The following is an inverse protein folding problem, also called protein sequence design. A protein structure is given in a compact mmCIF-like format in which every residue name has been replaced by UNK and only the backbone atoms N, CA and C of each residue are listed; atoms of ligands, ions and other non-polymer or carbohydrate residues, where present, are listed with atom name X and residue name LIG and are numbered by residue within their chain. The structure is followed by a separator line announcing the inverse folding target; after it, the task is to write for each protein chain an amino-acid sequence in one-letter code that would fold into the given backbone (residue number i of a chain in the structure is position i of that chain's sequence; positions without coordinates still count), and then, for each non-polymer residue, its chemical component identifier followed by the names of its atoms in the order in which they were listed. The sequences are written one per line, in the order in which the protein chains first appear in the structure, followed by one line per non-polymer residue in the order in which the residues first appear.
data_IF_694339368664
#
_entry.id   IF_694339368664
#
_cell.length_a   1.000
_cell.length_b   1.000
_cell.length_c   1.000
_cell.angle_alpha   90.00
_cell.angle_beta   90.00
_cell.angle_gamma   90.00
#
_symmetry.space_group_name_H-M   'P 1'
#
loop_
_entity.id
_entity.type
_entity.pdbx_description
1 polymer ?
#
# COMPACT_ATOMS: atom_id res chain seq x y z
N UNK A 1 -9.84 -1.06 -9.43
CA UNK A 1 -8.41 -1.05 -8.93
C UNK A 1 -8.55 -1.85 -7.42
N UNK A 2 -7.58 -2.32 -7.09
CA UNK A 2 -7.92 -3.62 -5.90
C UNK A 2 -7.99 -2.64 -4.23
N UNK A 3 -8.44 -3.75 -4.01
CA UNK A 3 -8.83 -2.59 -2.24
C UNK A 3 -8.46 -3.80 -0.89
N UNK A 4 -7.58 -4.89 -1.73
CA UNK A 4 -7.25 -5.74 -0.72
C UNK A 4 -5.96 -6.40 -0.65
N UNK A 5 -4.90 -6.98 0.15
CA UNK A 5 -3.73 -7.93 -0.09
C UNK A 5 -4.13 -9.10 0.55
N UNK A 6 -3.93 -10.13 -0.03
CA UNK A 6 -3.91 -11.46 0.82
C UNK A 6 -3.08 -12.06 1.63
N UNK A 7 -3.44 -12.38 2.97
CA UNK A 7 -2.52 -12.73 4.00
C UNK A 7 -2.72 -13.58 4.59
N UNK A 8 -1.66 -14.62 4.78
CA UNK A 8 -1.91 -15.78 5.73
C UNK A 8 -1.61 -15.92 6.78
N UNK A 9 -1.77 -16.68 8.13
CA UNK A 9 -1.93 -16.82 9.22
C UNK A 9 -1.83 -18.12 9.91
N UNK A 10 -1.02 -18.29 11.20
CA UNK A 10 -0.84 -19.72 11.43
C UNK A 10 -0.85 -19.73 13.15
N UNK A 11 -1.00 -20.14 13.73
CA UNK A 11 -0.61 -20.33 15.33
C UNK A 11 0.47 -21.11 15.34
N UNK A 12 1.82 -20.63 16.03
CA UNK A 12 2.93 -21.11 16.56
C UNK A 12 3.03 -21.60 17.79
N UNK A 13 3.06 -22.95 17.90
CA UNK A 13 3.44 -23.04 19.36
C UNK A 13 4.42 -22.83 20.44
N UNK A 14 5.74 -22.72 19.49
CA UNK A 14 7.07 -22.85 20.13
C UNK A 14 7.07 -21.18 20.51
N UNK A 15 6.74 -20.24 20.04
CA UNK A 15 6.55 -18.63 20.05
C UNK A 15 5.52 -18.18 20.83
N UNK A 16 4.46 -19.01 21.07
CA UNK A 16 2.94 -18.75 21.39
C UNK A 16 2.41 -17.75 21.14
N UNK A 17 2.46 -17.66 19.70
CA UNK A 17 1.71 -16.57 18.87
C UNK A 17 1.68 -16.64 17.82
N UNK A 18 0.70 -16.33 17.29
CA UNK A 18 0.18 -15.86 15.48
C UNK A 18 1.41 -15.30 14.77
N UNK A 19 1.95 -16.09 13.72
CA UNK A 19 2.25 -14.80 12.82
C UNK A 19 1.84 -14.73 11.12
N UNK A 20 1.82 -14.03 11.32
CA UNK A 20 1.28 -13.63 9.80
C UNK A 20 2.61 -13.31 8.20
N UNK A 21 1.92 -13.48 7.58
CA UNK A 21 3.00 -13.38 6.00
C UNK A 21 2.05 -13.00 5.19
N UNK A 22 2.76 -12.26 4.15
CA UNK A 22 2.08 -11.30 2.97
C UNK A 22 2.28 -12.11 1.78
N UNK A 23 1.70 -12.42 0.77
CA UNK A 23 2.06 -13.43 -0.46
C UNK A 23 2.61 -12.73 -1.11
N UNK A 24 2.52 -11.56 -1.36
CA UNK A 24 3.07 -10.25 -2.02
C UNK A 24 4.39 -9.84 -1.46
N UNK A 25 4.54 -9.94 -0.42
CA UNK A 25 5.64 -9.69 0.35
C UNK A 25 6.39 -10.35 1.08
N UNK A 26 7.28 -11.52 0.90
CA UNK A 26 7.79 -12.41 1.67
C UNK A 26 8.56 -12.28 2.49
N UNK A 27 9.17 -11.35 2.13
CA UNK A 27 10.11 -10.72 3.35
C UNK A 27 9.42 -9.92 4.33
N UNK A 28 8.25 -9.54 4.46
CA UNK A 28 7.59 -9.15 5.52
C UNK A 28 6.91 -10.24 6.51
N UNK A 29 7.28 -10.26 7.97
CA UNK A 29 6.65 -11.21 8.80
C UNK A 29 5.75 -10.43 9.73
N UNK A 30 5.06 -10.78 10.48
CA UNK A 30 4.67 -9.88 11.91
C UNK A 30 4.12 -11.00 12.78
N UNK A 31 4.02 -10.89 14.26
CA UNK A 31 2.98 -11.68 14.77
C UNK A 31 2.35 -10.94 15.49
N UNK A 32 1.44 -11.61 16.41
CA UNK A 32 0.43 -11.26 17.85
C UNK A 32 0.31 -12.48 18.25
N UNK A 33 -0.07 -11.88 19.88
CA UNK A 33 -0.39 -13.06 21.14
C UNK A 33 -1.44 -13.59 20.95
N UNK A 34 -2.06 -12.70 20.45
CA UNK A 34 -4.15 -13.25 20.55
C UNK A 34 -4.52 -13.35 19.03
N UNK A 35 -5.20 -14.12 18.72
CA UNK A 35 -6.45 -14.28 17.42
C UNK A 35 -6.86 -13.23 17.01
N UNK A 36 -7.67 -12.33 18.09
CA UNK A 36 -8.37 -11.29 18.29
C UNK A 36 -7.78 -10.13 17.31
N UNK A 37 -6.49 -9.92 17.86
CA UNK A 37 -5.53 -8.91 17.40
C UNK A 37 -4.80 -9.32 15.70
N UNK A 38 -5.05 -10.33 15.14
CA UNK A 38 -4.27 -10.61 13.79
C UNK A 38 -4.79 -9.90 12.60
N UNK A 39 -6.01 -9.49 12.59
CA UNK A 39 -6.58 -8.34 11.36
C UNK A 39 -5.87 -7.07 11.57
N UNK A 40 -5.96 -6.84 12.84
CA UNK A 40 -5.20 -5.61 12.95
C UNK A 40 -3.35 -5.31 12.80
N UNK A 41 -3.43 -6.46 13.13
CA UNK A 41 -1.56 -6.80 12.94
C UNK A 41 -1.23 -7.13 11.92
N UNK A 42 -2.00 -7.69 10.68
CA UNK A 42 -1.83 -7.64 9.48
C UNK A 42 -1.92 -6.21 8.73
N UNK A 43 -2.84 -5.49 8.92
CA UNK A 43 -3.31 -4.34 8.42
C UNK A 43 -2.06 -3.03 8.89
N UNK A 44 -1.65 -3.18 10.13
CA UNK A 44 -0.50 -2.22 10.19
C UNK A 44 0.62 -2.66 9.73
N UNK A 45 1.14 -3.76 9.53
CA UNK A 45 2.53 -4.59 8.81
C UNK A 45 2.34 -4.35 7.44
N UNK A 46 1.32 -4.10 6.91
CA UNK A 46 1.02 -4.41 5.32
C UNK A 46 1.40 -3.20 5.17
N UNK A 47 0.83 -2.38 5.43
CA UNK A 47 1.14 -0.77 5.43
C UNK A 47 2.37 0.15 5.62
N UNK A 48 3.03 -1.11 6.56
CA UNK A 48 4.72 -0.74 6.97
C UNK A 48 5.31 -1.52 5.92
N UNK A 49 5.35 -2.66 5.69
CA UNK A 49 5.69 -3.23 4.31
C UNK A 49 5.89 -2.17 3.08
N UNK A 50 4.52 -1.16 2.85
CA UNK A 50 4.69 -0.97 1.77
C UNK A 50 5.60 0.48 1.77
N UNK A 51 5.15 1.18 3.12
CA UNK A 51 6.28 2.33 3.36
C UNK A 51 7.56 2.04 3.04
N UNK A 52 7.83 1.16 3.46
CA UNK A 52 9.37 0.74 3.55
C UNK A 52 9.86 0.09 1.65
N UNK A 53 8.96 -0.30 1.38
CA UNK A 53 9.18 -0.36 -0.19
C UNK A 53 9.32 0.61 -0.97
N UNK A 54 8.05 2.01 -0.45
CA UNK A 54 8.11 3.22 -1.28
C UNK A 54 9.40 3.50 -1.19
N UNK A 55 9.89 4.04 0.09
CA UNK A 55 11.19 4.53 0.92
C UNK A 55 12.52 3.75 0.42
N UNK A 56 12.62 2.57 -0.19
CA UNK A 56 13.63 2.17 -1.05
C UNK A 56 13.56 2.34 -2.71
N UNK A 57 12.61 3.01 -3.16
CA UNK A 57 12.11 2.82 -4.29
C UNK A 57 12.14 1.89 -4.75
N UNK A 58 11.52 1.10 -4.18
CA UNK A 58 11.16 -0.53 -4.88
C UNK A 58 9.92 -0.28 -5.60
N UNK A 59 9.84 -1.26 -6.87
CA UNK A 59 8.04 -1.54 -7.52
C UNK A 59 7.60 -2.34 -6.23
N UNK A 60 6.27 -1.75 -6.42
CA UNK A 60 4.91 -2.64 -5.68
C UNK A 60 4.49 -3.24 -6.36
N UNK A 61 4.17 -4.44 -5.74
CA UNK A 61 3.53 -5.48 -6.63
C UNK A 61 1.63 -5.32 -6.76
N UNK A 62 1.25 -5.36 -7.74
CA UNK A 62 -0.26 -5.29 -7.39
C UNK A 62 -0.75 -7.08 -6.52
N UNK A 63 -1.92 -6.68 -5.92
CA UNK A 63 -2.06 -8.00 -4.87
C UNK A 63 -2.55 -9.43 -6.08
N UNK A 64 -1.47 -10.56 -5.10
CA UNK A 64 -1.92 -11.55 -5.71
C UNK A 64 -3.69 -12.24 -5.48
N UNK A 65 -3.90 -12.84 -6.52
CA UNK A 65 -5.11 -13.73 -5.83
C UNK A 65 -5.54 -14.28 -4.62
N UNK A 66 -6.30 -14.32 -3.96
CA UNK A 66 -6.79 -14.40 -2.66
C UNK A 66 -7.14 -16.22 -2.50
N UNK A 67 -6.30 -16.61 -1.97
CA UNK A 67 -6.53 -18.31 -1.65
C UNK A 67 -7.47 -18.59 -0.76
N UNK A 68 -8.00 -19.94 -0.95
CA UNK A 68 -8.65 -20.21 0.71
C UNK A 68 -8.15 -20.31 1.60
N UNK A 69 -8.74 -19.71 2.85
CA UNK A 69 -8.14 -18.84 4.07
C UNK A 69 -7.56 -18.01 4.23
N UNK A 70 -7.37 -17.45 3.04
CA UNK A 70 -6.98 -16.33 2.90
C UNK A 70 -6.78 -14.79 3.66
N UNK A 71 -6.49 -14.11 4.60
CA UNK A 71 -6.86 -12.87 5.18
C UNK A 71 -6.90 -11.80 4.12
N UNK A 72 -8.50 -11.21 4.30
CA UNK A 72 -8.54 -9.84 3.17
C UNK A 72 -7.92 -8.66 3.91
N UNK A 73 -6.72 -8.34 3.98
CA UNK A 73 -6.15 -7.70 4.87
C UNK A 73 -6.85 -6.19 4.01
N UNK A 74 -7.18 -4.87 4.25
CA UNK A 74 -8.09 -4.05 3.88
C UNK A 74 -6.78 -2.33 3.22
N UNK A 75 -6.61 -2.58 2.11
CA UNK A 75 -6.13 -1.65 1.32
C UNK A 75 -6.95 -0.25 1.22
N UNK A 76 -6.71 1.10 2.10
CA UNK A 76 -7.36 2.47 1.89
C UNK A 76 -7.42 2.76 0.72
N UNK A 77 -8.15 3.56 -0.31
CA UNK A 77 -8.09 4.13 -1.62
C UNK A 77 -7.28 4.98 -1.85
N UNK A 78 -6.93 5.52 -0.86
CA UNK A 78 -5.80 6.60 -0.54
C UNK A 78 -4.12 6.14 -0.98
N UNK A 79 -4.17 5.08 -0.20
CA UNK A 79 -2.84 4.33 0.12
C UNK A 79 -2.45 3.78 -1.46
N UNK A 80 -3.80 2.82 -1.98
CA UNK A 80 -3.84 2.65 -3.27
C UNK A 80 -2.95 3.26 -4.24
N UNK A 81 -4.02 4.84 -4.59
CA UNK A 81 -3.44 5.82 -5.33
C UNK A 81 -1.59 6.29 -5.13
N UNK A 82 -1.55 6.25 -3.66
CA UNK A 82 -0.13 6.42 -3.22
C UNK A 82 0.97 5.80 -3.95
N UNK A 83 0.73 4.15 -4.07
CA UNK A 83 1.30 3.06 -4.56
C UNK A 83 1.43 3.23 -6.08
N UNK A 84 0.21 3.67 -6.85
CA UNK A 84 -0.04 3.97 -7.70
C UNK A 84 1.04 4.85 -8.65
N UNK A 85 0.61 5.90 -8.07
CA UNK A 85 1.83 6.92 -7.62
C UNK A 85 3.35 6.98 -8.26
N UNK A 86 3.42 5.93 -7.19
CA UNK A 86 4.95 5.74 -6.79
C UNK A 86 5.35 4.61 -7.91
N UNK A 87 5.02 3.87 -8.61
CA UNK A 87 5.40 2.90 -9.03
C UNK A 87 5.50 3.33 -10.79
N UNK A 88 3.83 4.38 -10.96
CA UNK A 88 4.34 5.06 -12.53
C UNK A 88 5.22 6.44 -12.40
N UNK A 89 6.11 6.39 -11.32
CA UNK A 89 7.26 7.99 -11.17
C UNK A 89 8.45 6.55 -11.35
N UNK A 90 8.46 5.54 -11.12
CA UNK A 90 9.44 4.25 -11.33
C UNK A 90 9.46 4.13 -12.69
N UNK A 91 8.21 3.38 -13.01
CA UNK A 91 8.25 3.22 -14.52
C UNK A 91 8.58 4.41 -16.29
N UNK A 92 8.10 5.53 -15.53
CA UNK A 92 8.84 6.60 -15.87
C UNK A 92 9.75 7.38 -15.27
N UNK A 93 10.75 6.65 -14.93
CA UNK A 93 11.60 7.34 -14.28
C UNK A 93 11.36 9.18 -13.84
N UNK A 94 10.77 9.13 -13.49
CA UNK A 94 10.82 10.44 -12.87
C UNK A 94 10.84 11.02 -11.66
N UNK A 95 11.60 11.44 -11.10
CA UNK A 95 12.58 11.70 -9.42
C UNK A 95 11.32 12.89 -8.64
N UNK A 96 11.02 12.50 -7.57
CA UNK A 96 10.13 13.72 -6.86
C UNK A 96 10.51 14.97 -7.13
N UNK A 97 11.89 15.43 -7.29
CA UNK A 97 12.03 16.42 -7.60
C UNK A 97 11.39 17.41 -8.91
N UNK A 98 11.48 16.53 -9.92
CA UNK A 98 11.11 17.09 -11.26
C UNK A 98 9.47 17.06 -11.47
N UNK A 99 9.10 15.78 -10.64
CA UNK A 99 7.61 15.46 -10.57
C UNK A 99 6.91 17.12 -9.46
N UNK A 100 7.29 17.52 -8.51
CA UNK A 100 7.31 18.53 -7.59
C UNK A 100 6.92 20.06 -8.55
N UNK A 101 8.41 20.21 -9.48
CA UNK A 101 8.34 21.19 -10.53
C UNK A 101 6.90 21.09 -11.42
N UNK A 102 7.03 20.31 -11.62
CA UNK A 102 5.11 20.28 -12.61
C UNK A 102 4.23 20.09 -11.99
N UNK A 103 3.64 20.22 -10.56
CA UNK A 103 3.31 20.25 -9.68
C UNK A 103 3.25 21.28 -9.03
N UNK A 104 4.21 22.24 -9.07
CA UNK A 104 4.28 23.34 -8.57
C UNK A 104 4.71 23.50 -6.69
N UNK A 105 4.66 21.88 -6.54
CA UNK A 105 5.33 21.92 -4.93
C UNK A 105 6.59 22.32 -4.53
N UNK A 106 6.62 22.45 -3.34
CA UNK A 106 8.02 22.39 -2.38
C UNK A 106 8.02 20.93 -2.29
N UNK A 107 9.08 20.70 -2.12
CA UNK A 107 9.89 19.27 -1.53
C UNK A 107 9.11 18.90 -0.33
N UNK A 108 8.29 19.75 0.58
CA UNK A 108 7.98 18.54 1.69
C UNK A 108 6.38 18.90 1.28
N UNK A 109 6.01 19.53 0.04
CA UNK A 109 4.43 19.11 -0.34
C UNK A 109 4.43 17.86 -1.28
N UNK A 110 5.31 17.78 -1.45
CA UNK A 110 6.01 16.34 -2.62
C UNK A 110 6.55 15.20 -1.71
N UNK A 111 6.88 15.06 -0.53
CA UNK A 111 7.15 14.00 0.40
C UNK A 111 5.88 13.72 1.18
N UNK A 112 5.14 14.72 1.45
CA UNK A 112 3.74 14.30 2.38
C UNK A 112 2.84 13.94 0.72
N UNK A 113 3.21 14.00 -0.29
CA UNK A 113 2.48 13.04 -1.25
C UNK A 113 2.03 12.20 -1.58
N UNK A 114 3.24 11.78 -1.08
CA UNK A 114 3.45 9.60 -1.47
C UNK A 114 3.65 9.48 0.20
N UNK A 115 3.93 9.83 0.92
CA UNK A 115 4.30 9.33 2.79
C UNK A 115 2.47 8.89 3.10
N UNK A 116 2.59 7.61 2.87
CA UNK A 116 1.51 6.32 4.05
C UNK A 116 0.64 7.19 4.81
N UNK A 117 1.56 7.96 5.93
CA UNK A 117 1.17 8.34 7.08
C UNK A 117 0.71 10.01 7.19
N UNK A 118 0.83 10.73 5.76
CA UNK A 118 0.26 11.74 5.71
C UNK A 118 -1.04 12.15 4.68
N UNK A 119 -2.26 12.36 5.50
CA UNK A 119 -3.72 12.76 4.53
C UNK A 119 -2.91 13.77 2.98
N UNK A 120 -3.50 13.08 1.97
CA UNK A 120 -3.00 13.96 0.36
C UNK A 120 -4.42 13.96 -0.03
N UNK A 121 -4.41 15.57 -0.49
CA UNK A 121 -5.50 15.50 -1.57
C UNK A 121 -5.77 14.38 -2.57
N UNK A 122 -7.12 13.48 -3.04
CA UNK A 122 -7.28 13.06 -3.99
C UNK A 122 -7.18 13.91 -5.28
N UNK A 123 -7.53 15.12 -5.24
CA UNK A 123 -7.42 15.83 -6.74
C UNK A 123 -5.39 16.18 -6.88
N UNK A 124 -4.65 16.24 -6.02
CA UNK A 124 -2.99 16.39 -6.12
C UNK A 124 -2.78 15.20 -6.67
N UNK A 125 -3.17 14.01 -6.22
CA UNK A 125 -2.53 12.29 -6.56
C UNK A 125 -3.12 11.90 -7.74
N UNK A 126 -4.44 13.36 -8.29
CA UNK A 126 -5.37 12.52 -9.60
C UNK A 126 -4.40 13.58 -11.00
N UNK A 127 -3.80 14.98 -10.15
CA UNK A 127 -3.19 15.83 -11.31
C UNK A 127 -1.67 15.02 -11.44
N UNK A 128 -0.90 14.34 -10.46
CA UNK A 128 0.40 13.92 -10.52
C UNK A 128 0.64 13.02 -11.19
N UNK A 129 -0.28 11.79 -11.44
CA UNK A 129 -0.53 10.63 -11.96
C UNK A 129 -1.21 10.88 -13.39
N UNK A 130 -1.92 12.23 -13.68
CA UNK A 130 -2.34 12.87 -15.05
C UNK A 130 -0.77 13.47 -15.89
N UNK A 131 0.21 14.09 -15.00
CA UNK A 131 1.14 14.32 -15.61
C UNK A 131 1.94 13.27 -16.15
N UNK A 132 1.42 11.80 -15.46
CA UNK A 132 2.88 10.79 -15.86
C UNK A 132 2.01 9.99 -17.23
N UNK A 133 1.04 10.60 -17.80
CA UNK A 133 0.19 10.02 -18.70
C UNK A 133 -0.81 9.10 -17.94
N UNK A 134 -1.36 8.94 -16.40
CA UNK A 134 -2.50 7.91 -16.63
C UNK A 134 -3.66 8.16 -16.03
N UNK A 135 -4.93 8.17 -16.25
CA UNK A 135 -5.74 8.40 -15.46
C UNK A 135 -6.76 7.77 -14.59
N UNK A 136 -7.03 8.66 -13.84
CA UNK A 136 -7.84 7.78 -12.18
C UNK A 136 -9.30 7.84 -12.34
N UNK A 137 -9.75 6.53 -12.38
CA UNK A 137 -11.36 6.24 -12.42
C UNK A 137 -11.36 5.41 -11.35
N UNK A 138 -12.55 6.20 -10.35
CA UNK A 138 -12.95 5.38 -9.08
C UNK A 138 -14.23 4.24 -9.46
N UNK A 139 -14.62 3.09 -8.57
CA UNK A 139 -15.29 2.23 -9.03
C UNK A 139 -15.92 1.78 -7.63
N UNK A 140 -17.26 2.16 -7.13
CA UNK A 140 -17.90 1.61 -5.73
C UNK A 140 -18.58 -0.13 -5.95
N UNK A 141 -18.69 -0.34 -4.84
CA UNK A 141 -19.21 -1.76 -4.85
C UNK A 141 -19.62 -2.21 -2.93
N UNK A 142 -20.30 -3.02 -2.96
CA UNK A 142 -20.65 -3.36 -1.97
C UNK A 142 -19.90 -4.49 -1.36
N UNK A 143 -19.56 -4.31 -0.24
CA UNK A 143 -19.00 -5.56 1.01
C UNK A 143 -19.82 -6.41 1.47
N UNK A 144 -20.10 -7.50 1.28
CA UNK A 144 -20.73 -8.58 2.13
C UNK A 144 -19.64 -8.70 3.62
N UNK A 145 -20.08 -8.08 4.57
CA UNK A 145 -19.81 -8.27 5.77
C UNK A 145 -20.58 -9.61 6.33
#
# INVERSE_FOLDING_TARGET
MYSHYPAHYTFDSDSDAWQIGFHDFPEWQSACYKREDVELEAQESLLAAIATAMDEGLPLPAPSPLQTDDLRVHLPALVALKIELHNAMLRKNTGKAELARKLGFNGGQMERLLDLGYASKVEALEQALYLLGYEVHVTISEVCQ
#
